data_IF_305354151396
#
_entry.id   IF_305354151396
#
_cell.length_a   1.000
_cell.length_b   1.000
_cell.length_c   1.000
_cell.angle_alpha   90.00
_cell.angle_beta   90.00
_cell.angle_gamma   90.00
#
_symmetry.space_group_name_H-M   'P 1'
#
loop_
_entity.id
_entity.type
_entity.pdbx_description
1 polymer ?
#
# COMPACT_ATOMS: atom_id res chain seq x y z
N UNK A 1 9.01 16.05 4.50
CA UNK A 1 10.03 14.50 4.12
C UNK A 1 10.49 14.78 2.72
N UNK A 2 12.13 14.97 2.44
CA UNK A 2 12.24 14.75 0.85
C UNK A 2 11.69 12.99 0.81
N UNK A 3 11.16 12.68 -0.18
CA UNK A 3 11.67 10.82 -0.30
C UNK A 3 12.60 10.71 -1.46
N UNK A 4 13.44 9.62 -0.80
CA UNK A 4 14.40 9.46 -2.16
C UNK A 4 13.92 9.21 -3.40
N UNK A 5 14.39 9.82 -4.49
CA UNK A 5 13.98 9.81 -6.06
C UNK A 5 13.99 8.01 -6.10
N UNK A 6 14.78 7.33 -5.64
CA UNK A 6 14.90 5.76 -5.95
C UNK A 6 15.40 4.95 -4.36
N UNK A 7 14.01 4.39 -3.98
CA UNK A 7 13.69 3.71 -2.69
C UNK A 7 13.45 2.27 -3.56
N UNK A 8 14.54 1.29 -3.32
CA UNK A 8 14.04 -0.07 -3.95
C UNK A 8 13.36 -1.09 -2.65
N UNK A 9 13.22 -0.73 -1.65
CA UNK A 9 13.18 -1.00 -0.54
C UNK A 9 11.04 -0.55 -0.69
N UNK A 10 11.04 0.27 -1.03
CA UNK A 10 9.25 1.32 -1.17
C UNK A 10 8.43 0.66 -2.20
N UNK A 11 9.60 -0.12 -3.45
CA UNK A 11 8.62 -0.35 -4.84
C UNK A 11 8.72 -1.87 -4.21
N UNK A 12 9.73 -2.33 -3.81
CA UNK A 12 9.09 -4.01 -3.31
C UNK A 12 8.00 -4.09 -2.01
N UNK A 13 7.90 -2.86 -0.97
CA UNK A 13 6.90 -2.71 -0.30
C UNK A 13 5.77 -2.92 -0.88
N UNK A 14 5.83 -1.73 -2.03
CA UNK A 14 4.50 -1.16 -2.72
C UNK A 14 3.81 -2.67 -3.50
N UNK A 15 4.67 -3.30 -4.26
CA UNK A 15 4.43 -4.43 -4.88
C UNK A 15 3.71 -5.30 -4.01
N UNK A 16 4.14 -5.71 -2.70
CA UNK A 16 3.68 -6.65 -2.23
C UNK A 16 2.14 -6.13 -1.60
N UNK A 17 2.16 -4.87 -1.14
CA UNK A 17 0.82 -4.59 -0.44
C UNK A 17 -0.09 -4.74 -2.07
N UNK A 18 0.45 -4.58 -3.43
CA UNK A 18 -0.60 -4.58 -4.56
C UNK A 18 -1.00 -6.07 -5.03
N UNK A 19 0.17 -6.76 -4.69
CA UNK A 19 -0.24 -8.38 -5.12
C UNK A 19 -1.02 -8.75 -3.79
N UNK A 20 -1.16 -8.68 -2.50
CA UNK A 20 -1.54 -9.26 -1.62
C UNK A 20 -3.19 -8.27 -1.73
N UNK A 21 -3.63 -7.20 -2.11
CA UNK A 21 -4.98 -6.60 -2.45
C UNK A 21 -5.50 -7.64 -3.71
N UNK A 22 -4.87 -7.71 -4.97
CA UNK A 22 -5.19 -8.55 -5.94
C UNK A 22 -5.55 -9.69 -5.52
N UNK A 23 -4.82 -10.14 -4.63
CA UNK A 23 -5.15 -12.21 -3.93
C UNK A 23 -6.27 -12.36 -3.11
N UNK A 24 -6.73 -10.96 -2.87
CA UNK A 24 -7.67 -10.79 -1.87
C UNK A 24 -9.19 -10.12 -2.52
N UNK A 25 -8.84 -9.11 -3.33
CA UNK A 25 -9.99 -8.48 -3.67
C UNK A 25 -9.95 -8.69 -5.21
N UNK A 26 -9.23 -8.81 -5.94
CA UNK A 26 -8.62 -8.86 -7.11
C UNK A 26 -8.75 -7.42 -7.87
N UNK A 27 -8.30 -6.76 -7.02
CA UNK A 27 -8.45 -5.30 -7.16
C UNK A 27 -6.56 -4.73 -7.30
N UNK A 28 -6.15 -3.74 -7.50
CA UNK A 28 -4.45 -2.99 -7.60
C UNK A 28 -4.88 -1.81 -6.65
N UNK A 29 -4.16 -1.33 -5.86
CA UNK A 29 -3.84 -0.14 -5.77
C UNK A 29 -4.48 1.21 -6.10
N UNK A 30 -4.08 1.32 -7.63
CA UNK A 30 -4.57 2.21 -8.80
C UNK A 30 -6.33 1.96 -9.22
N UNK A 31 -6.85 0.44 -8.77
CA UNK A 31 -7.71 0.53 -8.83
C UNK A 31 -8.81 1.01 -8.01
N UNK A 32 -8.40 0.70 -6.74
CA UNK A 32 -9.07 0.94 -5.92
C UNK A 32 -8.73 2.58 -5.07
N UNK A 33 -8.49 3.38 -6.28
CA UNK A 33 -8.02 4.67 -6.34
C UNK A 33 -7.30 4.93 -4.69
N UNK A 34 -6.58 4.29 -4.06
CA UNK A 34 -5.40 4.86 -2.94
C UNK A 34 -4.10 5.67 -3.43
N UNK A 35 -4.27 6.50 -2.77
CA UNK A 35 -3.24 7.81 -2.94
C UNK A 35 -1.93 7.21 -2.79
N UNK A 36 -0.68 7.33 -3.69
CA UNK A 36 0.43 7.03 -3.49
C UNK A 36 0.78 7.78 -2.46
N UNK A 37 0.26 9.06 -1.66
CA UNK A 37 0.98 9.54 -0.69
C UNK A 37 0.78 8.64 0.83
N UNK A 38 -0.52 7.67 0.56
CA UNK A 38 -0.70 7.22 1.48
C UNK A 38 0.67 5.55 1.79
N UNK A 39 0.61 4.96 1.15
CA UNK A 39 1.37 4.42 0.82
C UNK A 39 2.91 4.86 0.89
N UNK A 40 3.40 6.26 0.50
CA UNK A 40 4.63 6.44 1.17
C UNK A 40 4.59 6.76 2.51
N UNK A 41 3.64 7.50 3.17
CA UNK A 41 3.41 7.57 4.66
C UNK A 41 3.53 6.64 5.42
N UNK A 42 2.45 5.46 4.81
CA UNK A 42 2.88 3.91 6.08
C UNK A 42 4.28 3.20 5.33
N UNK A 43 4.70 3.21 4.21
CA UNK A 43 6.00 2.73 4.53
C UNK A 43 7.36 3.51 5.05
N UNK A 44 7.54 4.65 5.28
CA UNK A 44 8.35 5.83 6.25
C UNK A 44 7.87 5.70 7.40
N UNK A 45 6.44 5.63 7.77
CA UNK A 45 6.02 5.61 9.31
C UNK A 45 6.57 3.88 9.62
N UNK A 46 7.38 3.35 8.80
CA UNK A 46 7.51 1.85 9.73
C UNK A 46 6.45 1.05 9.68
N UNK A 47 5.40 1.04 8.71
CA UNK A 47 4.48 0.28 8.81
C UNK A 47 4.87 -1.16 7.83
N UNK A 48 4.33 -2.46 8.49
CA UNK A 48 4.49 -3.95 7.46
C UNK A 48 3.42 -3.76 6.63
N UNK A 49 3.53 -4.86 5.89
CA UNK A 49 2.68 -4.58 5.06
C UNK A 49 0.85 -5.10 5.02
N UNK A 50 0.99 -5.87 5.98
CA UNK A 50 0.07 -6.01 6.71
C UNK A 50 -1.05 -5.37 7.76
N UNK A 51 0.10 -4.09 8.21
CA UNK A 51 -0.67 -3.47 8.85
C UNK A 51 -1.47 -2.03 7.68
N UNK A 52 -0.54 -2.03 6.65
CA UNK A 52 -1.18 -0.96 5.12
C UNK A 52 -2.20 -1.81 4.64
N UNK A 53 -2.30 -2.99 4.98
CA UNK A 53 -3.43 -3.45 4.20
C UNK A 53 -4.58 -3.17 5.03
N UNK A 54 -4.57 -3.49 6.42
CA UNK A 54 -5.07 -3.00 7.79
C UNK A 54 -5.98 -1.73 7.54
N UNK A 55 -5.11 -0.78 7.12
CA UNK A 55 -5.53 0.60 6.57
C UNK A 55 -5.86 0.73 5.79
N UNK A 56 -5.65 -0.21 4.10
CA UNK A 56 -6.57 0.15 3.41
C UNK A 56 -8.37 -0.19 3.39
N UNK A 57 -8.29 -1.55 4.42
CA UNK A 57 -9.72 -1.97 4.57
C UNK A 57 -10.57 -1.25 4.81
N UNK A 58 -10.01 -0.66 5.93
CA UNK A 58 -10.83 0.02 7.08
C UNK A 58 -11.17 1.42 6.26
N UNK A 59 -9.83 1.95 5.44
CA UNK A 59 -10.55 2.92 4.94
C UNK A 59 -11.07 3.60 3.34
N UNK A 60 -10.98 2.41 2.87
CA UNK A 60 -11.44 2.59 1.94
C UNK A 60 -12.88 1.46 1.89
N UNK A 61 -12.81 0.30 2.86
CA UNK A 61 -14.30 -0.03 3.04
C UNK A 61 -14.25 -1.28 1.76
N UNK A 62 -12.80 -1.57 1.89
CA UNK A 62 -12.77 -3.42 1.36
C UNK A 62 -12.99 -4.35 2.02
N UNK A 63 -14.24 -5.25 2.19
CA UNK A 63 -14.25 -5.96 3.05
C UNK A 63 -13.05 -7.20 2.11
N UNK A 64 -12.60 -7.51 2.94
CA UNK A 64 -12.04 -8.87 2.29
C UNK A 64 -13.23 -10.02 2.23
#
# INVERSE_FOLDING_TARGET
MSYPLFDSGYTLWAADVDARLKDQLGQSVRSLGIEPKLLLQSYYGGQSVAAALTLISSRYGVEA
#
